data_IF_973328000296
#
_entry.id   IF_973328000296
#
_cell.length_a   1.000
_cell.length_b   1.000
_cell.length_c   1.000
_cell.angle_alpha   90.00
_cell.angle_beta   90.00
_cell.angle_gamma   90.00
#
_symmetry.space_group_name_H-M   'P 1'
#
loop_
_entity.id
_entity.type
_entity.pdbx_description
1 polymer ?
#
# COMPACT_ATOMS: atom_id res chain seq x y z
N UNK A 1 7.00 19.27 5.84
CA UNK A 1 5.97 18.25 5.96
C UNK A 1 4.74 18.21 6.12
N UNK A 2 4.50 17.74 7.61
CA UNK A 2 3.43 18.02 8.15
C UNK A 2 1.94 18.83 8.03
N UNK A 3 2.48 20.06 7.49
CA UNK A 3 1.37 21.58 6.97
C UNK A 3 0.91 20.44 5.75
N UNK A 4 2.05 20.05 5.10
CA UNK A 4 1.85 19.59 3.42
C UNK A 4 0.67 18.42 3.64
N UNK A 5 0.89 17.61 4.12
CA UNK A 5 0.02 16.15 4.55
C UNK A 5 -1.02 16.75 5.00
N UNK A 6 -1.23 17.31 6.30
CA UNK A 6 -2.51 17.63 6.74
C UNK A 6 -3.59 18.21 6.14
N UNK A 7 -3.31 19.00 4.74
CA UNK A 7 -4.07 19.64 4.41
C UNK A 7 -4.20 18.79 2.69
N UNK A 8 -3.61 18.32 2.32
CA UNK A 8 -3.82 17.28 1.34
C UNK A 8 -5.07 17.29 0.88
N UNK A 9 -5.48 17.68 -0.31
CA UNK A 9 -6.89 17.06 -0.51
C UNK A 9 -7.91 15.43 -0.65
N UNK A 10 -6.12 14.30 -0.55
CA UNK A 10 -6.45 13.33 -0.70
C UNK A 10 -6.31 13.04 0.74
N UNK A 11 -6.11 13.27 1.76
CA UNK A 11 -5.63 12.62 3.36
C UNK A 11 -6.81 11.88 3.79
N UNK A 12 -5.75 10.51 3.77
CA UNK A 12 -6.97 9.78 4.47
C UNK A 12 -7.10 9.99 5.61
N UNK A 13 -8.53 8.75 6.12
CA UNK A 13 -8.77 9.32 7.35
C UNK A 13 -8.11 7.92 8.67
N UNK A 14 -7.78 7.27 8.05
CA UNK A 14 -7.89 5.97 8.49
C UNK A 14 -6.30 5.15 8.01
N UNK A 15 -6.31 4.21 7.19
CA UNK A 15 -5.29 3.84 6.42
C UNK A 15 -4.72 4.73 5.36
N UNK A 16 -3.38 4.23 4.86
CA UNK A 16 -3.07 4.51 3.92
C UNK A 16 -2.35 6.31 3.88
N UNK A 17 -2.05 6.60 5.14
CA UNK A 17 -1.72 7.56 5.71
C UNK A 17 0.10 7.46 5.16
N UNK A 18 0.79 6.98 5.49
CA UNK A 18 1.98 6.18 5.51
C UNK A 18 2.49 6.22 3.36
N UNK A 19 1.04 5.87 2.79
CA UNK A 19 1.67 6.23 1.48
C UNK A 19 1.61 7.25 0.75
N UNK A 20 0.35 8.02 1.77
CA UNK A 20 0.50 9.64 1.49
C UNK A 20 1.69 10.38 1.69
N UNK A 21 2.19 9.93 2.87
CA UNK A 21 3.19 10.98 3.57
C UNK A 21 4.65 10.34 2.37
N UNK A 22 4.92 9.30 1.96
CA UNK A 22 5.72 8.88 0.89
C UNK A 22 5.47 9.25 -0.56
N UNK A 23 4.34 9.44 -0.90
CA UNK A 23 4.37 10.11 -2.18
C UNK A 23 4.53 11.66 -2.41
N UNK A 24 3.97 12.34 -1.54
CA UNK A 24 4.09 13.72 -1.35
C UNK A 24 5.43 13.75 -0.95
N UNK A 25 5.76 13.41 0.36
CA UNK A 25 7.70 13.71 0.04
C UNK A 25 8.23 12.56 -1.48
N UNK A 26 8.00 12.38 -2.08
CA UNK A 26 8.50 11.90 -3.43
C UNK A 26 8.21 12.87 -4.13
N UNK A 27 7.01 13.52 -4.04
CA UNK A 27 7.09 14.52 -5.36
C UNK A 27 6.84 15.71 -5.29
N UNK A 28 7.20 16.33 -4.19
CA UNK A 28 7.08 17.42 -3.62
C UNK A 28 9.03 17.30 -3.28
N UNK A 29 9.71 16.69 -4.17
CA UNK A 29 11.36 16.48 -3.93
C UNK A 29 11.86 16.91 -2.17
N UNK A 30 10.46 16.51 -1.37
CA UNK A 30 11.57 17.06 -0.25
C UNK A 30 12.91 15.34 0.21
N UNK A 31 13.55 16.42 0.93
CA UNK A 31 15.18 15.38 1.27
C UNK A 31 14.04 14.20 2.36
N UNK A 32 14.67 12.62 1.80
CA UNK A 32 14.03 11.53 2.25
C UNK A 32 15.24 11.04 3.18
N UNK A 33 15.48 10.14 4.26
CA UNK A 33 16.12 9.24 4.54
C UNK A 33 15.84 8.46 5.11
N UNK A 34 16.22 6.99 4.60
CA UNK A 34 15.41 5.51 5.29
C UNK A 34 16.45 4.86 6.36
N UNK A 35 15.63 5.10 7.82
CA UNK A 35 16.52 4.65 8.75
C UNK A 35 16.28 3.43 8.98
N UNK A 36 17.11 2.39 9.10
CA UNK A 36 16.90 0.98 9.90
C UNK A 36 16.86 0.80 11.32
N UNK A 37 15.83 0.29 12.34
CA UNK A 37 15.06 0.86 13.19
C UNK A 37 15.66 -0.52 13.86
N UNK A 38 15.74 -1.82 13.01
CA UNK A 38 15.40 -3.29 13.58
C UNK A 38 14.23 -3.98 13.26
N UNK A 39 13.96 -4.51 14.05
CA UNK A 39 12.74 -5.48 13.95
C UNK A 39 11.91 -5.32 14.69
N UNK A 40 10.52 -4.77 13.92
CA UNK A 40 9.13 -4.26 14.13
C UNK A 40 8.26 -5.36 14.94
N UNK A 41 8.09 -5.78 15.96
CA UNK A 41 7.03 -6.58 16.68
C UNK A 41 5.44 -6.13 16.60
N UNK A 42 4.91 -6.99 15.95
CA UNK A 42 3.71 -6.35 16.09
C UNK A 42 2.79 -7.65 17.62
N UNK A 43 2.31 -6.86 18.00
CA UNK A 43 1.25 -7.74 18.95
C UNK A 43 0.42 -8.41 18.14
N UNK A 44 0.01 -10.06 17.44
CA UNK A 44 -1.20 -10.50 16.88
C UNK A 44 -2.31 -9.98 17.76
N UNK A 45 -2.62 -8.84 17.22
CA UNK A 45 -4.26 -8.55 17.47
C UNK A 45 -5.39 -9.93 17.39
N UNK A 46 -5.74 -10.20 18.01
CA UNK A 46 -6.74 -11.41 18.28
C UNK A 46 -8.18 -11.02 16.80
N UNK A 47 -8.21 -10.00 16.52
CA UNK A 47 -8.79 -9.05 15.07
C UNK A 47 -8.53 -10.07 13.85
N UNK A 48 -7.65 -10.25 13.65
CA UNK A 48 -7.36 -10.91 12.46
C UNK A 48 -7.88 -12.41 12.10
N UNK A 49 -8.59 -12.71 12.93
CA UNK A 49 -9.78 -13.86 13.12
C UNK A 49 -10.40 -13.84 11.27
N UNK A 50 -11.24 -12.42 11.43
CA UNK A 50 -11.73 -11.86 10.58
C UNK A 50 -11.29 -11.28 9.43
N UNK A 51 -10.95 -11.47 8.02
CA UNK A 51 -10.36 -10.83 7.32
C UNK A 51 -10.98 -9.83 6.57
N UNK A 52 -12.56 -10.02 6.64
CA UNK A 52 -13.59 -8.54 5.95
C UNK A 52 -13.72 -7.57 6.77
N UNK A 53 -13.39 -7.59 8.35
CA UNK A 53 -13.55 -6.34 9.34
C UNK A 53 -12.38 -5.47 9.44
N UNK A 54 -11.38 -6.34 9.01
CA UNK A 54 -10.21 -5.05 9.05
C UNK A 54 -9.38 -5.14 7.76
N UNK A 55 -8.95 -6.29 7.50
CA UNK A 55 -8.23 -6.41 6.06
C UNK A 55 -8.56 -5.86 4.67
N UNK A 56 -9.45 -6.09 4.46
CA UNK A 56 -10.91 -5.55 3.13
C UNK A 56 -10.62 -4.66 3.38
N UNK A 57 -11.41 -3.78 4.54
CA UNK A 57 -11.40 -2.07 4.49
C UNK A 57 -9.83 -1.54 4.32
N UNK A 58 -8.76 -2.32 4.93
CA UNK A 58 -7.40 -1.62 5.48
C UNK A 58 -7.29 -1.65 3.64
N UNK A 59 -6.86 -2.51 2.96
CA UNK A 59 -6.66 -3.17 1.73
C UNK A 59 -7.24 -2.30 1.01
N UNK A 60 -8.61 -1.70 0.73
CA UNK A 60 -9.26 -1.02 0.07
C UNK A 60 -8.88 0.35 0.29
N UNK A 61 -9.13 0.96 1.14
CA UNK A 61 -8.35 2.31 1.45
C UNK A 61 -7.04 2.12 1.05
N UNK A 62 -6.06 1.50 1.34
CA UNK A 62 -4.61 1.69 0.57
C UNK A 62 -4.65 1.80 -0.59
N UNK A 63 -5.30 0.92 -1.44
CA UNK A 63 -5.30 0.71 -2.85
C UNK A 63 -6.07 1.97 -3.53
N UNK A 64 -7.05 2.23 -3.28
CA UNK A 64 -7.63 3.91 -3.34
C UNK A 64 -7.01 4.86 -3.27
N UNK A 65 -6.11 4.94 -2.39
CA UNK A 65 -5.06 5.68 -2.36
C UNK A 65 -3.95 5.70 -2.54
N UNK A 66 -3.52 4.67 -3.70
CA UNK A 66 -2.34 4.68 -4.16
C UNK A 66 -3.04 4.82 -6.06
N UNK A 67 -4.31 4.68 -5.79
CA UNK A 67 -4.46 4.90 -7.38
C UNK A 67 -5.00 6.50 -7.59
N UNK A 68 -5.79 6.95 -6.43
CA UNK A 68 -6.46 8.78 -6.14
C UNK A 68 -4.90 9.70 -6.15
N UNK A 69 -3.91 9.16 -5.74
CA UNK A 69 -2.72 9.58 -5.85
C UNK A 69 -1.75 9.88 -6.59
N UNK A 70 -1.86 8.66 -7.99
CA UNK A 70 -1.31 8.36 -8.79
C UNK A 70 -2.41 9.43 -10.42
N UNK A 71 -3.71 9.74 -10.02
CA UNK A 71 -4.23 10.62 -10.78
C UNK A 71 -3.69 11.97 -10.33
N UNK A 72 -3.34 12.33 -9.21
CA UNK A 72 -3.38 13.70 -9.10
C UNK A 72 -1.82 14.20 -9.26
N UNK A 73 -0.91 13.45 -8.83
CA UNK A 73 0.57 13.51 -9.86
C UNK A 73 0.75 12.59 -10.25
N UNK A 74 -0.09 12.46 -11.91
CA UNK A 74 -0.34 12.09 -13.10
C UNK A 74 0.91 12.69 -13.73
N UNK A 75 1.44 13.82 -13.93
CA UNK A 75 2.62 14.35 -14.30
C UNK A 75 3.81 14.67 -14.01
N UNK A 76 3.86 13.93 -12.51
CA UNK A 76 5.26 13.45 -11.79
C UNK A 76 5.53 12.35 -12.39
N UNK A 77 4.86 11.15 -13.08
CA UNK A 77 5.30 10.19 -13.39
C UNK A 77 6.27 10.55 -14.43
N UNK A 78 5.52 11.48 -15.60
CA UNK A 78 6.38 11.86 -16.76
C UNK A 78 7.84 12.66 -16.40
N UNK A 79 7.87 12.60 -15.54
CA UNK A 79 9.81 13.34 -15.09
C UNK A 79 10.60 12.35 -14.90
N UNK A 80 11.71 12.35 -15.33
CA UNK A 80 12.54 11.25 -15.22
C UNK A 80 13.04 11.65 -14.01
N UNK A 81 12.53 10.48 -13.37
CA UNK A 81 13.52 10.35 -11.89
C UNK A 81 14.77 10.19 -11.89
N UNK A 82 15.64 10.83 -11.45
CA UNK A 82 16.99 10.68 -11.45
C UNK A 82 16.77 9.56 -9.99
N UNK A 83 17.20 8.15 -10.15
CA UNK A 83 17.73 6.75 -9.35
C UNK A 83 18.22 8.05 -7.90
N UNK A 84 17.26 8.93 -7.24
CA UNK A 84 18.41 9.45 -6.08
C UNK A 84 18.62 8.70 -5.14
N UNK A 85 20.15 7.85 -4.94
CA UNK A 85 19.84 7.22 -3.60
C UNK A 85 19.53 7.68 -2.07
N UNK A 86 18.58 7.28 -1.70
CA UNK A 86 18.14 7.59 -0.53
C UNK A 86 19.30 7.30 0.32
N UNK A 87 19.66 8.28 1.33
CA UNK A 87 20.86 8.25 2.23
C UNK A 87 19.96 7.02 3.64
N UNK A 88 20.84 5.96 3.82
CA UNK A 88 20.50 5.18 4.43
C UNK A 88 21.44 5.22 5.77
N UNK A 89 20.77 5.13 7.17
CA UNK A 89 21.29 5.49 8.52
C UNK A 89 20.47 4.24 9.64
N UNK A 90 21.48 4.20 10.52
CA UNK A 90 20.83 2.99 11.67
C UNK A 90 21.40 1.65 11.34
N UNK A 91 21.24 0.24 11.56
CA UNK A 91 21.99 -0.97 12.17
C UNK A 91 21.88 -1.50 10.58
N UNK A 92 23.58 -1.59 10.18
CA UNK A 92 24.18 -2.59 9.46
C UNK A 92 23.80 -4.03 9.07
N UNK A 93 23.55 -4.74 10.01
CA UNK A 93 22.88 -6.34 10.09
C UNK A 93 21.70 -6.71 10.30
N UNK A 94 21.17 -7.18 9.25
CA UNK A 94 19.56 -7.58 9.18
C UNK A 94 19.55 -8.64 9.62
N UNK A 95 18.62 -9.31 10.26
CA UNK A 95 19.05 -10.88 10.66
C UNK A 95 17.82 -11.21 9.29
N UNK A 96 18.45 -12.20 8.60
CA UNK A 96 17.75 -12.67 7.58
C UNK A 96 16.72 -13.28 7.67
N UNK A 97 15.58 -12.49 7.37
CA UNK A 97 14.15 -13.14 7.96
C UNK A 97 14.09 -14.97 7.70
N UNK A 98 13.71 -16.09 8.14
CA UNK A 98 13.14 -17.16 8.18
C UNK A 98 12.59 -17.33 6.66
N UNK A 99 13.03 -18.05 6.03
CA UNK A 99 12.67 -19.02 4.67
C UNK A 99 10.64 -18.93 5.44
N UNK A 100 9.98 -18.47 4.26
CA UNK A 100 8.40 -18.70 4.65
C UNK A 100 8.01 -19.68 3.26
N UNK A 101 7.81 -20.15 3.29
CA UNK A 101 7.37 -21.46 2.37
C UNK A 101 5.82 -21.14 1.90
N UNK A 102 5.63 -20.75 0.39
CA UNK A 102 4.04 -20.02 0.45
C UNK A 102 3.85 -20.75 -0.59
N UNK A 103 2.36 -21.52 -0.48
CA UNK A 103 1.58 -22.03 -1.53
C UNK A 103 0.99 -21.07 -2.94
N UNK A 104 2.34 -20.70 -3.29
CA UNK A 104 2.14 -19.59 -5.05
C UNK A 104 0.53 -20.58 -5.71
N UNK A 105 0.91 -21.93 -5.62
CA UNK A 105 -0.19 -22.19 -6.60
C UNK A 105 -1.93 -22.31 -5.98
N UNK A 106 -1.93 -22.62 -4.47
CA UNK A 106 -2.62 -22.52 -4.28
C UNK A 106 -3.27 -20.88 -4.25
N UNK A 107 -2.64 -19.88 -3.85
CA UNK A 107 -3.01 -18.74 -4.07
C UNK A 107 -3.36 -17.73 -5.41
N UNK A 108 -3.03 -18.50 -6.44
CA UNK A 108 -3.48 -18.37 -7.54
C UNK A 108 -4.89 -19.16 -7.89
N UNK A 109 -4.62 -19.99 -7.62
CA UNK A 109 -6.33 -20.99 -7.86
C UNK A 109 -7.25 -20.32 -6.98
N UNK A 110 -7.21 -19.52 -5.77
CA UNK A 110 -8.23 -18.93 -4.89
C UNK A 110 -8.18 -17.27 -6.02
N UNK A 111 -6.97 -16.71 -6.47
CA UNK A 111 -7.72 -15.88 -7.25
C UNK A 111 -8.35 -15.81 -8.48
N UNK A 112 -7.97 -16.87 -9.02
CA UNK A 112 -8.59 -17.02 -10.54
C UNK A 112 -10.16 -17.61 -10.04
N UNK A 113 -10.50 -17.68 -8.95
CA UNK A 113 -12.13 -18.56 -8.38
C UNK A 113 -12.50 -17.20 -8.31
N UNK A 114 -11.82 -16.48 -6.84
CA UNK A 114 -12.87 -15.35 -7.06
C UNK A 114 -12.79 -14.19 -7.52
N UNK A 115 -11.72 -14.09 -9.05
CA UNK A 115 -11.89 -13.00 -10.12
C UNK A 115 -13.14 -13.50 -10.93
N UNK A 116 -13.50 -14.92 -11.20
CA UNK A 116 -14.41 -15.36 -11.58
C UNK A 116 -15.42 -15.42 -11.08
N UNK A 117 -16.05 -15.16 -10.06
CA UNK A 117 -17.28 -14.86 -9.34
C UNK A 117 -17.13 -13.70 -9.47
N UNK A 118 -16.43 -12.72 -8.97
CA UNK A 118 -16.89 -11.33 -9.08
C UNK A 118 -17.04 -10.81 -10.70
N UNK A 119 -16.94 -11.39 -11.73
CA UNK A 119 -17.34 -11.25 -12.91
C UNK A 119 -18.03 -11.55 -13.49
N UNK A 120 -19.02 -12.76 -12.68
CA UNK A 120 -20.26 -12.97 -13.10
C UNK A 120 -21.30 -12.45 -12.56
N UNK A 121 -21.16 -12.05 -10.94
CA UNK A 121 -21.80 -10.93 -10.20
C UNK A 121 -21.82 -9.73 -11.07
N UNK A 122 -20.88 -9.03 -11.11
CA UNK A 122 -21.02 -7.93 -12.03
C UNK A 122 -21.82 -7.97 -13.68
N UNK A 123 -21.68 -8.67 -14.20
CA UNK A 123 -22.71 -8.99 -15.27
C UNK A 123 -24.13 -9.68 -15.08
N UNK A 124 -24.47 -10.24 -14.16
CA UNK A 124 -25.20 -9.84 -13.71
C UNK A 124 -26.72 -8.52 -13.33
N UNK A 125 -25.41 -7.74 -12.60
CA UNK A 125 -25.98 -6.40 -12.70
C UNK A 125 -26.14 -5.98 -13.82
N UNK A 126 -25.27 -5.95 -14.93
CA UNK A 126 -25.52 -5.25 -16.30
C UNK A 126 -26.74 -5.91 -17.11
N UNK A 127 -27.21 -6.90 -16.89
CA UNK A 127 -27.58 -7.62 -17.74
C UNK A 127 -29.38 -6.91 -17.19
N UNK A 128 -29.65 -6.50 -15.88
CA UNK A 128 -31.09 -5.99 -15.10
C UNK A 128 -30.85 -4.27 -15.72
N UNK A 129 -30.27 -3.44 -16.32
CA UNK A 129 -30.69 -2.52 -16.94
C UNK A 129 -30.79 -2.43 -18.63
#
# INVERSE_FOLDING_TARGET
MVKMVLVHPLFPAEFGIDILINTVAACEDMKRIEAKLGIKSHNSTKDYKDPKVLLVPMFNQVTGSILDLTIFYKDFSKRKVADKSVERIGIKEVETPKEVVMDISGYINDFKSGYKETIREKNFFFQQR
#
